data_IF_629662533859
#
_entry.id   IF_629662533859
#
_cell.length_a   1.000
_cell.length_b   1.000
_cell.length_c   1.000
_cell.angle_alpha   90.00
_cell.angle_beta   90.00
_cell.angle_gamma   90.00
#
_symmetry.space_group_name_H-M   'P 1'
#
loop_
_entity.id
_entity.type
_entity.pdbx_description
1 polymer ?
#
# COMPACT_ATOMS: atom_id res chain seq x y z
N UNK A 1 -13.80 -9.06 -15.53
CA UNK A 1 -14.88 -9.32 -14.17
C UNK A 1 -14.22 -9.07 -12.83
N UNK A 2 -14.59 -8.45 -12.13
CA UNK A 2 -14.10 -8.93 -10.81
C UNK A 2 -13.56 -10.13 -10.41
N UNK A 3 -12.80 -10.50 -9.55
CA UNK A 3 -12.73 -12.16 -8.76
C UNK A 3 -13.10 -11.75 -7.37
N UNK A 4 -14.57 -12.21 -7.04
CA UNK A 4 -14.88 -11.94 -5.73
C UNK A 4 -14.84 -13.29 -4.76
N UNK A 5 -14.07 -14.49 -5.23
CA UNK A 5 -13.95 -15.28 -4.52
C UNK A 5 -15.57 -16.60 -4.36
N UNK A 6 -15.26 -17.17 -3.74
CA UNK A 6 -16.48 -18.21 -3.11
C UNK A 6 -17.39 -17.72 -2.47
N UNK A 7 -16.62 -16.83 -1.83
CA UNK A 7 -17.73 -16.27 -0.71
C UNK A 7 -17.99 -14.88 -0.56
N UNK A 8 -17.72 -14.09 -1.54
CA UNK A 8 -17.42 -12.70 -1.99
C UNK A 8 -16.28 -12.18 -1.50
N UNK A 9 -15.37 -12.45 -0.54
CA UNK A 9 -14.71 -11.95 0.55
C UNK A 9 -12.95 -12.02 -0.04
N UNK A 10 -12.79 -12.08 -1.56
CA UNK A 10 -11.52 -12.22 -2.56
C UNK A 10 -10.62 -10.66 -2.13
N UNK A 11 -9.88 -10.51 -2.21
CA UNK A 11 -8.86 -8.86 -1.85
C UNK A 11 -8.51 -8.39 -1.22
N UNK A 12 -8.80 -8.89 0.30
CA UNK A 12 -8.26 -8.84 1.62
C UNK A 12 -6.57 -8.84 1.79
N UNK A 13 -6.04 -8.10 0.71
CA UNK A 13 -4.97 -7.81 0.90
C UNK A 13 -3.80 -7.25 1.77
N UNK A 14 -4.63 -6.24 2.60
CA UNK A 14 -4.11 -5.99 3.80
C UNK A 14 -3.94 -6.97 4.67
N UNK A 15 -4.72 -7.74 4.97
CA UNK A 15 -4.15 -9.06 6.06
C UNK A 15 -3.69 -10.00 5.68
N UNK A 16 -2.96 -10.01 4.81
CA UNK A 16 -1.95 -10.67 4.34
C UNK A 16 -1.01 -10.81 5.56
N UNK A 17 -0.28 -11.71 6.30
CA UNK A 17 1.38 -11.13 6.73
C UNK A 17 2.30 -11.23 6.30
N UNK A 18 2.69 -9.99 6.14
CA UNK A 18 4.03 -9.99 5.97
C UNK A 18 5.53 -9.59 6.48
N UNK A 19 5.09 -9.68 7.77
CA UNK A 19 5.82 -9.57 9.18
C UNK A 19 5.44 -10.63 9.84
N UNK A 20 6.80 -11.72 10.37
CA UNK A 20 5.82 -13.07 10.74
C UNK A 20 6.25 -12.81 12.82
N UNK A 21 7.39 -11.91 12.94
CA UNK A 21 7.40 -11.17 13.97
C UNK A 21 6.82 -9.80 14.65
N UNK A 22 5.82 -9.52 13.21
CA UNK A 22 5.13 -8.26 13.88
C UNK A 22 4.20 -7.98 14.17
N UNK A 23 3.28 -7.25 14.75
CA UNK A 23 2.32 -6.48 15.69
C UNK A 23 1.09 -7.46 15.27
N UNK A 24 0.40 -7.43 16.37
CA UNK A 24 -1.27 -7.85 16.44
C UNK A 24 -1.90 -7.30 15.37
N UNK A 25 -2.40 -7.78 14.85
CA UNK A 25 -3.52 -7.02 13.98
C UNK A 25 -4.74 -7.27 14.89
N UNK A 26 -5.67 -6.44 14.54
CA UNK A 26 -7.02 -6.64 14.90
C UNK A 26 -8.31 -7.35 14.24
N UNK A 27 -7.66 -8.07 13.13
CA UNK A 27 -8.10 -9.61 12.58
C UNK A 27 -7.43 -10.78 13.22
N UNK A 28 -6.99 -10.66 14.18
CA UNK A 28 -6.46 -11.71 15.06
C UNK A 28 -5.35 -12.31 14.53
N UNK A 29 -4.52 -11.97 13.44
CA UNK A 29 -3.42 -12.41 12.43
C UNK A 29 -2.01 -11.21 12.89
N UNK A 30 -0.83 -11.91 12.81
CA UNK A 30 0.47 -11.22 13.05
C UNK A 30 1.01 -10.98 11.84
N UNK A 31 1.37 -9.73 11.93
CA UNK A 31 2.41 -8.97 10.70
C UNK A 31 1.22 -8.55 9.94
N UNK A 32 0.27 -8.51 9.84
CA UNK A 32 -0.80 -8.19 8.69
C UNK A 32 0.34 -6.54 8.25
N UNK A 33 -0.56 -6.65 6.86
CA UNK A 33 0.54 -5.75 6.13
C UNK A 33 -0.28 -4.09 6.63
N UNK A 34 -1.70 -4.10 6.73
CA UNK A 34 -2.22 -3.12 7.31
C UNK A 34 -1.85 -2.33 8.89
N UNK A 35 -1.11 -3.29 9.41
CA UNK A 35 0.02 -2.67 10.65
C UNK A 35 0.93 -2.31 10.45
N UNK A 36 1.70 -2.24 8.80
CA UNK A 36 2.50 -1.29 8.89
C UNK A 36 2.61 -0.68 7.72
N UNK A 37 1.25 -0.37 6.59
CA UNK A 37 1.25 0.52 5.59
C UNK A 37 0.02 1.06 5.60
N UNK A 38 -0.58 0.97 6.11
CA UNK A 38 -1.98 1.88 6.64
C UNK A 38 -1.71 3.26 7.03
N UNK A 39 -1.95 4.87 6.58
CA UNK A 39 -2.01 5.46 7.19
C UNK A 39 -1.35 5.94 8.20
N UNK A 40 -2.44 5.32 9.11
CA UNK A 40 -2.57 5.13 10.31
C UNK A 40 -1.26 4.88 11.16
N UNK A 41 -1.19 3.44 10.79
CA UNK A 41 0.15 2.57 11.17
C UNK A 41 1.14 3.25 10.86
N UNK A 42 1.25 3.86 9.84
CA UNK A 42 3.22 4.71 9.43
C UNK A 42 3.02 5.88 10.55
N UNK A 43 1.99 6.63 10.53
CA UNK A 43 1.86 7.56 11.76
C UNK A 43 2.53 7.56 13.26
N UNK A 44 1.62 6.09 13.79
CA UNK A 44 2.08 5.67 14.67
C UNK A 44 3.74 5.74 14.79
N UNK A 45 3.55 4.33 14.06
CA UNK A 45 5.31 3.97 13.61
C UNK A 45 6.35 5.34 14.07
N UNK A 46 6.18 6.12 12.97
CA UNK A 46 6.87 7.16 13.31
C UNK A 46 6.85 8.33 13.77
N UNK A 47 5.62 8.47 14.72
CA UNK A 47 5.70 9.00 16.52
C UNK A 47 6.78 8.73 17.15
N UNK A 48 6.58 7.02 16.98
CA UNK A 48 6.87 6.21 18.34
C UNK A 48 8.69 6.28 17.82
N UNK A 49 9.00 6.42 16.26
CA UNK A 49 10.98 6.53 16.58
C UNK A 49 10.74 8.16 16.47
N UNK A 50 10.24 9.15 16.57
CA UNK A 50 10.62 10.63 16.94
C UNK A 50 10.21 11.45 15.85
N UNK A 51 9.16 10.93 15.11
CA UNK A 51 8.67 11.90 14.62
C UNK A 51 7.68 13.21 15.57
N UNK A 52 7.73 14.36 14.95
CA UNK A 52 6.80 15.19 15.58
C UNK A 52 6.06 15.93 14.19
N UNK A 53 4.59 16.13 14.30
CA UNK A 53 3.84 16.42 13.21
C UNK A 53 4.05 18.02 13.28
N UNK A 54 4.44 18.99 12.08
CA UNK A 54 4.51 20.29 12.66
C UNK A 54 3.73 21.28 13.24
N UNK A 55 4.26 22.37 13.66
CA UNK A 55 3.39 23.32 14.43
C UNK A 55 1.87 23.72 13.52
N UNK A 56 0.80 23.14 14.84
CA UNK A 56 -0.85 23.53 13.75
C UNK A 56 -0.75 22.44 12.86
N UNK A 57 -0.03 21.47 12.41
CA UNK A 57 -0.93 20.92 11.80
C UNK A 57 -0.74 19.57 12.61
N UNK A 58 -1.69 18.59 12.26
CA UNK A 58 -2.26 17.35 12.62
C UNK A 58 -1.70 16.01 12.16
N UNK A 59 -1.53 15.06 13.26
CA UNK A 59 -0.29 13.81 13.44
C UNK A 59 -1.05 12.99 12.31
N UNK A 60 -0.87 13.35 11.11
CA UNK A 60 -1.57 12.37 10.22
C UNK A 60 -0.90 11.95 9.09
N UNK A 61 -1.26 11.10 8.11
CA UNK A 61 -0.17 10.91 6.85
C UNK A 61 -0.41 11.59 5.55
N UNK A 62 -1.32 12.40 5.74
CA UNK A 62 -0.73 13.89 4.93
C UNK A 62 0.50 14.83 5.45
N UNK A 63 0.43 14.90 6.98
CA UNK A 63 1.77 15.41 6.84
C UNK A 63 2.61 14.98 7.22
N UNK A 64 3.02 13.76 7.28
CA UNK A 64 4.06 12.84 7.69
C UNK A 64 4.76 12.89 6.23
N UNK A 65 3.34 12.42 4.75
CA UNK A 65 4.00 12.67 3.31
C UNK A 65 4.94 13.44 3.04
N UNK A 66 4.17 14.89 3.95
CA UNK A 66 5.05 16.46 3.23
C UNK A 66 6.03 16.22 3.49
N UNK A 67 6.17 15.83 5.21
CA UNK A 67 7.88 15.53 5.71
C UNK A 67 8.96 14.62 5.37
N UNK A 68 8.00 13.28 4.50
CA UNK A 68 8.84 12.69 3.82
C UNK A 68 9.50 13.46 2.57
N UNK A 69 8.78 13.94 2.10
CA UNK A 69 9.03 14.66 0.65
C UNK A 69 9.69 16.43 0.97
N UNK A 70 10.17 16.27 1.95
CA UNK A 70 10.64 17.57 2.04
C UNK A 70 11.93 17.01 3.03
N UNK A 71 12.21 15.74 2.72
CA UNK A 71 13.59 14.92 3.47
C UNK A 71 13.87 14.94 4.88
N UNK A 72 13.04 14.99 5.72
CA UNK A 72 12.64 14.26 6.87
C UNK A 72 13.09 12.82 7.13
N UNK A 73 14.22 12.47 7.60
CA UNK A 73 14.30 11.20 7.88
C UNK A 73 13.79 9.94 8.51
N UNK A 74 13.00 10.35 9.22
CA UNK A 74 12.22 9.65 10.28
C UNK A 74 10.81 9.51 9.33
N UNK A 75 10.72 10.23 8.98
CA UNK A 75 9.24 10.30 7.60
C UNK A 75 9.81 9.12 6.12
N UNK A 76 10.79 9.51 5.90
CA UNK A 76 11.45 8.89 4.67
C UNK A 76 11.13 7.54 5.30
N UNK A 77 12.00 6.69 6.41
CA UNK A 77 12.16 5.29 6.71
C UNK A 77 10.84 5.01 7.25
N UNK A 78 9.35 5.77 7.57
CA UNK A 78 8.23 5.14 7.33
C UNK A 78 8.05 4.52 6.32
N UNK A 79 8.09 5.74 4.94
CA UNK A 79 7.49 5.15 4.12
C UNK A 79 8.06 4.34 3.51
N UNK A 80 9.45 4.11 3.51
CA UNK A 80 10.35 3.01 3.03
C UNK A 80 9.97 1.42 3.57
N UNK A 81 9.27 1.57 5.03
CA UNK A 81 9.19 0.41 6.01
C UNK A 81 7.87 -0.12 4.84
N UNK A 82 6.97 1.39 4.74
CA UNK A 82 5.33 0.47 4.25
C UNK A 82 5.53 -0.10 2.54
N UNK A 83 6.45 0.93 2.32
CA UNK A 83 7.06 0.42 0.64
C UNK A 83 7.62 -1.25 0.90
N UNK A 84 8.46 -1.51 1.41
CA UNK A 84 8.95 -3.24 1.30
C UNK A 84 8.01 -3.73 2.06
N UNK A 85 6.57 -3.65 3.06
CA UNK A 85 6.07 -4.83 3.28
C UNK A 85 4.68 -5.07 2.17
N UNK A 86 4.69 -3.28 1.29
CA UNK A 86 3.87 -3.71 0.20
C UNK A 86 4.16 -4.59 -0.73
N UNK A 87 5.31 -4.53 -1.38
CA UNK A 87 6.36 -5.27 -2.12
C UNK A 87 6.12 -6.82 -1.71
N UNK A 88 6.43 -7.03 -0.58
CA UNK A 88 5.92 -8.60 0.04
C UNK A 88 4.72 -8.84 -0.28
N UNK A 89 4.10 -8.28 0.22
CA UNK A 89 2.45 -8.81 -0.26
C UNK A 89 1.97 -8.38 -1.92
N UNK A 90 2.54 -7.35 -2.80
CA UNK A 90 2.38 -7.43 -3.78
C UNK A 90 2.81 -8.48 -4.85
N UNK A 91 4.22 -8.95 -4.51
CA UNK A 91 4.87 -10.36 -5.33
C UNK A 91 4.36 -11.73 -5.16
N UNK A 92 4.08 -11.64 -3.70
CA UNK A 92 3.22 -12.82 -3.08
C UNK A 92 1.93 -13.08 -3.77
N UNK A 93 0.87 -11.92 -3.94
CA UNK A 93 -0.50 -11.68 -5.15
C UNK A 93 0.08 -12.34 -6.07
N UNK A 94 1.14 -11.48 -6.91
CA UNK A 94 1.18 -11.80 -8.58
C UNK A 94 1.56 -12.85 -8.80
N UNK A 95 2.75 -13.60 -7.84
CA UNK A 95 3.00 -15.05 -8.04
C UNK A 95 2.22 -16.09 -7.93
N UNK A 96 1.02 -15.83 -7.08
CA UNK A 96 -0.12 -16.75 -7.01
C UNK A 96 -1.14 -16.73 -8.31
N UNK A 97 -1.56 -15.04 -8.81
CA UNK A 97 -2.39 -14.62 -9.62
C UNK A 97 -2.03 -14.57 -11.01
N UNK A 98 -0.52 -14.76 -11.48
CA UNK A 98 0.40 -14.21 -12.41
C UNK A 98 -0.05 -12.98 -12.69
N UNK A 99 -0.27 -11.85 -11.84
CA UNK A 99 -0.22 -10.41 -12.39
C UNK A 99 1.09 -9.89 -12.82
N UNK A 100 0.58 -9.07 -14.11
CA UNK A 100 1.30 -8.22 -14.78
C UNK A 100 1.44 -6.64 -14.30
N UNK A 101 0.01 -6.03 -14.39
CA UNK A 101 0.20 -4.82 -12.90
C UNK A 101 -0.58 -5.01 -12.06
N UNK A 102 -0.03 -3.91 -11.19
CA UNK A 102 -0.91 -3.07 -9.74
C UNK A 102 -0.81 -1.51 -9.90
N UNK A 103 -2.28 -1.39 -9.94
CA UNK A 103 -2.32 0.07 -9.65
C UNK A 103 -2.64 0.10 -7.86
N UNK A 104 -2.16 1.24 -7.71
CA UNK A 104 -2.54 1.84 -6.52
C UNK A 104 -2.97 2.84 -6.36
N UNK A 105 -4.19 2.45 -5.41
CA UNK A 105 -5.35 3.52 -5.07
C UNK A 105 -5.23 4.13 -3.81
N UNK A 106 -6.59 4.79 -3.74
CA UNK A 106 -6.59 5.17 -2.17
C UNK A 106 -5.93 6.11 -1.04
N UNK A 107 -6.62 6.48 -0.03
CA UNK A 107 -5.69 7.58 0.60
C UNK A 107 -3.86 7.85 1.03
N UNK A 108 -3.40 6.34 0.75
CA UNK A 108 -1.93 6.21 0.76
C UNK A 108 -1.44 6.70 -0.59
N UNK A 109 -2.35 6.41 -1.48
CA UNK A 109 -1.17 6.70 -2.62
C UNK A 109 -1.22 8.49 -3.13
N UNK A 110 -1.83 8.88 -2.42
CA UNK A 110 -1.74 10.29 -2.62
C UNK A 110 -0.78 11.02 -2.01
N UNK A 111 0.33 10.34 -1.74
CA UNK A 111 1.52 10.78 -1.17
C UNK A 111 2.74 10.44 -2.88
N UNK A 112 1.88 9.99 -3.92
CA UNK A 112 3.03 10.15 -5.08
C UNK A 112 4.22 9.37 -4.77
N UNK A 113 5.05 9.87 -5.54
CA UNK A 113 6.45 9.32 -5.79
C UNK A 113 7.21 8.74 -3.67
N UNK A 114 7.10 9.69 -3.33
CA UNK A 114 7.16 9.41 -1.67
C UNK A 114 7.21 7.90 -1.70
N UNK A 115 5.78 7.38 -1.83
CA UNK A 115 5.50 5.64 -1.70
C UNK A 115 5.84 5.44 -2.97
N UNK A 116 5.61 5.31 -4.33
CA UNK A 116 5.74 5.23 -5.24
C UNK A 116 7.14 4.47 -5.93
N UNK A 117 8.49 5.47 -5.58
CA UNK A 117 9.71 5.67 -6.01
C UNK A 117 9.96 4.45 -5.06
N UNK A 118 10.16 4.30 -3.87
CA UNK A 118 10.24 3.04 -2.79
C UNK A 118 10.11 1.99 -3.23
N UNK A 119 8.74 1.48 -3.21
CA UNK A 119 7.76 0.62 -3.59
C UNK A 119 8.15 -0.21 -5.21
N UNK A 120 8.67 0.58 -5.49
CA UNK A 120 8.81 -0.11 -7.31
C UNK A 120 10.36 -0.58 -7.25
N UNK A 121 11.04 0.10 -6.09
CA UNK A 121 12.48 -0.20 -5.82
C UNK A 121 12.30 -1.60 -5.32
N UNK A 122 11.53 -1.72 -4.32
CA UNK A 122 11.53 -2.57 -3.55
C UNK A 122 10.65 -3.79 -3.95
N UNK A 123 10.11 -3.98 -5.00
CA UNK A 123 9.72 -4.75 -5.92
C UNK A 123 10.26 -5.43 -6.77
N UNK A 124 11.56 -4.50 -7.22
CA UNK A 124 12.28 -4.63 -8.65
C UNK A 124 13.57 -5.69 -8.20
N UNK A 125 13.61 -5.00 -6.15
CA UNK A 125 14.81 -5.70 -5.72
C UNK A 125 14.27 -6.98 -5.49
N UNK A 126 12.87 -7.23 -4.59
CA UNK A 126 12.72 -8.33 -4.67
C UNK A 126 11.90 -9.37 -5.47
N UNK A 127 11.46 -9.14 -6.87
CA UNK A 127 11.48 -9.87 -7.89
C UNK A 127 12.15 -11.05 -8.42
N UNK A 128 12.11 -12.29 -7.42
CA UNK A 128 12.98 -13.29 -7.40
C UNK A 128 12.44 -14.57 -8.97
N UNK A 129 11.35 -14.29 -8.75
CA UNK A 129 11.20 -15.10 -10.44
C UNK A 129 10.85 -14.57 -11.58
N UNK A 130 11.27 -15.06 -12.83
CA UNK A 130 11.87 -14.39 -13.77
C UNK A 130 10.41 -13.37 -13.91
N UNK A 131 9.00 -13.84 -14.59
CA UNK A 131 8.01 -13.09 -14.79
C UNK A 131 7.38 -12.45 -14.24
N UNK A 132 7.97 -11.74 -12.62
CA UNK A 132 7.58 -10.97 -11.85
C UNK A 132 8.53 -9.73 -12.18
N UNK A 133 10.19 -10.02 -12.76
CA UNK A 133 10.41 -8.77 -13.20
C UNK A 133 9.80 -7.65 -14.27
N UNK A 134 8.39 -7.96 -14.83
CA UNK A 134 7.86 -7.43 -15.67
C UNK A 134 7.07 -6.71 -14.80
N UNK A 135 6.63 -6.90 -13.56
CA UNK A 135 5.56 -6.34 -12.64
C UNK A 135 5.38 -4.67 -12.48
N UNK A 136 4.50 -4.15 -13.35
CA UNK A 136 4.79 -2.66 -13.53
C UNK A 136 3.34 -2.48 -12.11
N UNK A 137 3.79 -1.62 -11.33
CA UNK A 137 3.44 -0.79 -9.93
C UNK A 137 2.94 0.53 -10.72
N UNK A 138 2.07 1.08 -11.08
CA UNK A 138 1.29 2.54 -10.88
C UNK A 138 0.09 3.08 -10.39
N UNK A 139 0.50 4.41 -9.90
CA UNK A 139 -0.94 4.93 -9.30
C UNK A 139 -2.18 4.49 -10.37
N UNK A 140 -2.97 4.84 -9.77
CA UNK A 140 -4.23 5.45 -10.35
C UNK A 140 -4.37 6.43 -10.74
N UNK A 141 -5.02 7.11 -11.77
CA UNK A 141 -5.25 8.07 -12.20
C UNK A 141 -6.83 8.61 -11.91
N UNK A 142 -7.40 7.80 -11.37
CA UNK A 142 -8.70 8.02 -10.68
C UNK A 142 -9.03 9.14 -9.01
N UNK A 143 -7.29 9.27 -9.06
CA UNK A 143 -7.54 9.68 -7.37
C UNK A 143 -8.08 9.14 -5.96
N UNK A 144 -8.89 10.10 -6.05
CA UNK A 144 -9.84 10.10 -4.86
C UNK A 144 -11.35 9.23 -5.16
N UNK A 145 -11.63 9.71 -6.24
CA UNK A 145 -12.76 9.06 -6.60
C UNK A 145 -13.03 7.25 -7.45
N UNK A 146 -11.52 6.73 -6.95
CA UNK A 146 -11.39 5.38 -7.41
C UNK A 146 -12.26 4.62 -6.99
N UNK A 147 -12.85 4.35 -5.98
CA UNK A 147 -13.85 3.47 -5.18
C UNK A 147 -15.07 3.41 -5.54
N UNK A 148 -15.62 5.16 -6.14
CA UNK A 148 -17.08 5.32 -6.64
C UNK A 148 -17.33 4.73 -7.90
N UNK A 149 -15.74 5.25 -9.01
CA UNK A 149 -15.78 5.12 -10.39
C UNK A 149 -15.99 3.01 -10.46
N UNK A 150 -15.40 2.50 -9.06
CA UNK A 150 -15.46 0.99 -9.00
C UNK A 150 -16.84 0.41 -8.89
N UNK A 151 -17.46 1.30 -7.74
CA UNK A 151 -18.82 1.29 -7.63
C UNK A 151 -20.20 1.37 -8.89
N UNK A 152 -19.68 2.33 -9.06
CA UNK A 152 -20.34 2.83 -11.05
C UNK A 152 -20.27 1.31 -11.54
N UNK A 153 -18.93 0.78 -11.86
CA UNK A 153 -18.74 0.02 -13.09
C UNK A 153 -18.76 -1.33 -12.78
N UNK A 154 -19.66 -2.05 -11.51
CA UNK A 154 -20.17 -2.89 -10.85
C UNK A 154 -21.74 -3.42 -10.91
N UNK A 155 -22.19 -1.48 -11.48
CA UNK A 155 -23.68 -1.60 -11.75
C UNK A 155 -24.22 -1.12 -12.98
N UNK A 156 -23.21 -0.61 -13.76
CA UNK A 156 -23.21 -0.03 -15.11
C UNK A 156 -23.14 -1.13 -16.09
N UNK A 157 -23.70 -1.40 -17.00
CA UNK A 157 -23.19 -2.52 -18.51
C UNK A 157 -22.42 -1.66 -18.76
N UNK A 158 -21.45 -2.63 -18.99
CA UNK A 158 -20.59 -2.28 -20.01
C UNK A 158 -20.68 -2.30 -20.88
N UNK A 159 -20.78 -1.10 -21.73
CA UNK A 159 -20.81 -0.49 -23.37
C UNK A 159 -20.04 -1.29 -24.27
N UNK A 160 -20.77 -2.03 -25.01
CA UNK A 160 -20.24 -3.58 -26.04
C UNK A 160 -19.63 -2.82 -27.07
#
# INVERSE_FOLDING_TARGET
MPYVGPTGNAGHIGHISVDLDGELCPCGAVGCLETISSGPSMVRWALANGWSAPPGASPDARALSADAARGVPVAQLAFQRAADALAVAILGTAALFDLDDVVIGGGVSGAGETLLAPLRQAVAKRAGLGFLRGLKVERTSLERDAGLYGAAALVLPVAG
#
